data_IF_005664613552
#
_entry.id   IF_005664613552
#
_cell.length_a   1.000
_cell.length_b   1.000
_cell.length_c   1.000
_cell.angle_alpha   90.00
_cell.angle_beta   90.00
_cell.angle_gamma   90.00
#
_symmetry.space_group_name_H-M   'P 1'
#
loop_
_entity.id
_entity.type
_entity.pdbx_description
1 polymer ?
#
# COMPACT_ATOMS: atom_id res chain seq x y z
N UNK A 1 -8.04 3.91 -26.77
CA UNK A 1 -7.06 4.47 -26.34
C UNK A 1 -5.92 3.58 -26.25
N UNK A 2 -5.04 5.09 -26.20
CA UNK A 2 -3.39 4.12 -25.87
C UNK A 2 -2.86 3.96 -24.99
N UNK A 3 -2.22 2.86 -24.49
CA UNK A 3 -1.75 3.11 -23.44
C UNK A 3 -0.29 2.16 -23.31
N UNK A 4 0.62 3.02 -22.43
CA UNK A 4 2.18 2.95 -22.03
C UNK A 4 1.95 2.28 -20.69
N UNK A 5 2.59 1.21 -20.67
CA UNK A 5 3.09 0.75 -19.59
C UNK A 5 4.47 0.17 -19.45
N UNK A 6 5.23 1.57 -18.23
CA UNK A 6 6.58 1.36 -17.97
C UNK A 6 7.14 0.65 -17.98
N UNK A 7 8.76 -0.05 -18.44
CA UNK A 7 9.06 -1.31 -17.74
C UNK A 7 10.54 -0.27 -17.46
N UNK A 8 10.77 -0.75 -15.99
CA UNK A 8 12.13 0.14 -15.00
C UNK A 8 12.63 -0.53 -14.38
N UNK A 9 14.39 -0.91 -14.43
CA UNK A 9 14.86 -1.70 -13.84
C UNK A 9 14.83 -2.33 -12.37
N UNK A 10 14.55 -2.84 -12.09
CA UNK A 10 13.62 -3.66 -10.50
C UNK A 10 12.54 -3.27 -10.45
N UNK A 11 11.86 -2.98 -11.08
CA UNK A 11 10.62 -3.20 -10.73
C UNK A 11 9.70 -4.33 -10.84
N UNK A 12 8.70 -4.12 -10.05
CA UNK A 12 7.62 -5.70 -9.71
C UNK A 12 7.32 -6.26 -11.39
N UNK A 13 7.16 -7.18 -11.71
CA UNK A 13 7.08 -7.87 -13.41
C UNK A 13 5.69 -8.38 -12.84
N UNK A 14 5.08 -8.25 -11.73
CA UNK A 14 3.82 -8.86 -11.21
C UNK A 14 2.79 -7.53 -11.59
N UNK A 15 3.46 -6.19 -11.17
CA UNK A 15 2.72 -5.42 -11.28
C UNK A 15 2.56 -5.40 -13.02
N UNK A 16 3.41 -5.21 -13.75
CA UNK A 16 3.64 -5.32 -15.43
C UNK A 16 2.62 -6.87 -15.88
N UNK A 17 2.33 -7.87 -15.98
CA UNK A 17 1.71 -8.64 -15.90
C UNK A 17 0.28 -8.47 -15.41
N UNK A 18 0.16 -8.28 -14.01
CA UNK A 18 -1.36 -8.21 -14.17
C UNK A 18 -2.26 -7.02 -14.63
N UNK A 19 -1.25 -5.54 -14.97
CA UNK A 19 -1.84 -4.66 -16.10
C UNK A 19 -2.16 -5.15 -17.18
N UNK A 20 -1.12 -5.56 -18.01
CA UNK A 20 -1.43 -6.26 -19.06
C UNK A 20 -2.32 -7.62 -19.43
N UNK A 21 -2.64 -8.21 -18.61
CA UNK A 21 -3.61 -9.12 -18.53
C UNK A 21 -5.25 -8.67 -17.47
N UNK A 22 -5.35 -7.67 -16.98
CA UNK A 22 -6.56 -6.90 -16.86
C UNK A 22 -7.03 -6.11 -17.50
N UNK A 23 -6.22 -5.26 -18.40
CA UNK A 23 -6.57 -4.35 -19.78
C UNK A 23 -6.71 -5.30 -20.97
N UNK A 24 -5.99 -6.79 -21.28
CA UNK A 24 -6.48 -7.30 -22.08
C UNK A 24 -7.69 -8.29 -21.59
N UNK A 25 -8.21 -8.68 -20.55
CA UNK A 25 -9.81 -8.91 -20.22
C UNK A 25 -10.53 -7.84 -20.55
N UNK A 26 -10.56 -6.75 -20.50
CA UNK A 26 -11.09 -5.39 -21.00
C UNK A 26 -11.66 -5.74 -22.00
N UNK A 27 -10.26 -5.45 -22.78
CA UNK A 27 -10.61 -5.93 -24.45
C UNK A 27 -11.03 -6.53 -24.84
N UNK A 28 -11.35 -7.84 -24.23
CA UNK A 28 -11.78 -9.39 -24.71
C UNK A 28 -13.61 -9.18 -24.21
N UNK A 29 -14.44 -8.30 -23.28
CA UNK A 29 -15.27 -8.63 -22.98
C UNK A 29 -16.02 -7.25 -23.99
N UNK A 30 -14.91 -5.90 -23.99
CA UNK A 30 -15.28 -5.04 -24.96
C UNK A 30 -16.06 -5.63 -26.57
N UNK A 31 -15.05 -6.41 -27.07
CA UNK A 31 -14.63 -6.75 -28.12
C UNK A 31 -15.94 -7.53 -28.10
N UNK A 32 -16.29 -8.95 -27.03
CA UNK A 32 -18.02 -9.56 -27.32
C UNK A 32 -19.16 -8.89 -27.04
N UNK A 33 -19.22 -7.57 -26.10
CA UNK A 33 -20.16 -6.51 -26.57
C UNK A 33 -20.44 -5.99 -27.56
N UNK A 34 -19.62 -5.35 -28.00
CA UNK A 34 -19.95 -4.35 -29.21
C UNK A 34 -19.48 -4.86 -30.25
N UNK A 35 -19.19 -6.31 -30.52
CA UNK A 35 -18.67 -7.12 -31.69
C UNK A 35 -18.04 -6.22 -32.63
N UNK A 36 -16.57 -5.70 -31.70
CA UNK A 36 -15.69 -4.74 -32.37
C UNK A 36 -14.47 -5.74 -32.58
N UNK A 37 -13.95 -5.42 -33.92
CA UNK A 37 -12.37 -6.07 -33.79
C UNK A 37 -11.44 -5.15 -33.55
N UNK A 38 -12.21 -3.86 -32.70
CA UNK A 38 -10.87 -2.88 -32.41
C UNK A 38 -10.77 -3.23 -31.17
N UNK A 39 -9.51 -3.08 -30.48
CA UNK A 39 -9.56 -2.87 -29.12
C UNK A 39 -9.85 -1.70 -28.30
N UNK A 40 -10.41 -2.00 -26.95
CA UNK A 40 -10.62 -0.78 -26.37
C UNK A 40 -9.34 -0.03 -26.10
N UNK A 41 -8.43 -0.76 -25.53
CA UNK A 41 -6.83 -0.25 -24.90
C UNK A 41 -5.87 -0.84 -25.72
N UNK A 42 -5.12 0.09 -26.75
CA UNK A 42 -3.87 -0.79 -27.49
C UNK A 42 -2.59 -0.57 -26.47
N UNK A 43 -2.75 -1.84 -25.87
CA UNK A 43 -1.47 -1.72 -25.11
C UNK A 43 0.11 -2.03 -25.89
N UNK A 44 0.83 -1.04 -25.36
CA UNK A 44 2.43 -1.17 -25.31
C UNK A 44 2.68 -1.17 -23.84
N UNK A 45 4.10 -1.56 -24.26
CA UNK A 45 5.39 -1.41 -23.20
C UNK A 45 6.61 -0.95 -23.33
N UNK A 46 7.41 0.08 -22.52
CA UNK A 46 7.93 0.74 -22.76
C UNK A 46 9.39 0.52 -21.85
N UNK A 47 10.79 0.89 -22.12
CA UNK A 47 11.54 1.00 -21.44
C UNK A 47 12.18 2.66 -22.00
N UNK A 48 12.98 2.88 -21.03
CA UNK A 48 13.66 4.25 -21.12
C UNK A 48 14.44 4.04 -22.87
N UNK A 49 14.94 2.78 -22.58
CA UNK A 49 15.83 3.39 -24.35
C UNK A 49 15.90 1.93 -25.33
N UNK A 50 14.75 1.21 -24.55
CA UNK A 50 13.64 0.03 -25.60
C UNK A 50 14.64 -1.58 -25.03
N UNK A 51 15.90 -1.44 -24.26
CA UNK A 51 16.65 -2.85 -23.62
C UNK A 51 15.63 -3.46 -22.86
N UNK A 52 15.90 -4.29 -22.92
CA UNK A 52 15.29 -5.82 -21.38
C UNK A 52 15.75 -5.15 -20.18
N UNK A 53 14.23 -4.97 -19.44
CA UNK A 53 14.87 -4.69 -17.84
C UNK A 53 14.41 -6.20 -17.12
N UNK A 54 15.79 -5.86 -15.91
CA UNK A 54 15.83 -6.61 -15.03
C UNK A 54 14.67 -6.35 -14.11
N UNK A 55 13.50 -7.30 -13.61
CA UNK A 55 12.67 -7.34 -12.58
C UNK A 55 12.93 -7.49 -11.49
N UNK A 56 11.84 -7.60 -10.46
CA UNK A 56 12.27 -7.72 -9.13
C UNK A 56 12.07 -9.40 -9.07
N UNK A 57 12.10 -10.49 -8.74
CA UNK A 57 12.37 -11.85 -8.59
C UNK A 57 13.17 -12.73 -9.66
N UNK A 58 14.33 -11.52 -10.11
CA UNK A 58 15.00 -12.44 -11.39
C UNK A 58 14.70 -12.76 -12.66
N UNK A 59 13.50 -12.32 -12.82
CA UNK A 59 12.46 -12.28 -14.24
C UNK A 59 13.37 -10.76 -15.49
N UNK A 60 13.52 -11.23 -16.47
CA UNK A 60 13.58 -10.12 -17.32
C UNK A 60 12.92 -10.32 -18.38
N UNK A 61 12.49 -9.04 -18.74
CA UNK A 61 10.83 -8.09 -19.56
C UNK A 61 11.74 -7.66 -21.10
N UNK A 62 11.25 -8.00 -21.95
CA UNK A 62 11.65 -7.13 -23.20
C UNK A 62 10.41 -6.15 -23.50
N UNK A 63 10.82 -4.46 -23.65
CA UNK A 63 9.36 -3.81 -23.72
C UNK A 63 9.16 -4.20 -25.58
N UNK A 64 8.38 -3.54 -25.66
CA UNK A 64 7.96 -3.46 -27.53
C UNK A 64 8.61 -2.54 -28.21
N UNK A 65 8.84 -1.26 -27.25
CA UNK A 65 9.68 0.04 -28.08
C UNK A 65 10.69 0.77 -26.74
N UNK A 66 11.54 1.84 -27.15
CA UNK A 66 12.06 2.62 -26.48
C UNK A 66 10.72 3.83 -25.93
N UNK A 67 10.99 4.84 -25.11
CA UNK A 67 10.44 5.77 -24.91
C UNK A 67 9.87 7.11 -25.74
N UNK A 68 11.51 6.94 -26.42
CA UNK A 68 11.68 8.16 -27.72
C UNK A 68 10.96 7.64 -29.04
N UNK A 69 10.57 6.05 -28.96
CA UNK A 69 9.76 5.59 -30.07
C UNK A 69 8.06 6.08 -30.00
N UNK A 70 7.23 6.44 -28.78
CA UNK A 70 6.39 6.45 -28.22
C UNK A 70 5.92 8.31 -28.96
N UNK A 71 5.25 8.23 -29.81
CA UNK A 71 4.57 9.47 -30.95
C UNK A 71 3.67 10.34 -29.60
N UNK A 72 2.81 9.41 -29.02
CA UNK A 72 1.59 9.58 -28.37
C UNK A 72 1.13 8.49 -27.94
N UNK A 73 0.41 9.16 -26.24
CA UNK A 73 -0.28 7.63 -25.36
C UNK A 73 -1.18 8.57 -24.35
N UNK A 74 -2.45 8.23 -24.54
CA UNK A 74 -3.63 8.04 -23.45
C UNK A 74 -3.86 8.35 -22.06
N UNK A 75 -2.73 7.19 -21.78
CA UNK A 75 -2.45 6.66 -20.29
C UNK A 75 -1.46 6.14 -19.81
N UNK A 76 -0.06 6.49 -19.26
CA UNK A 76 1.06 5.88 -18.99
C UNK A 76 0.22 5.23 -17.61
N UNK A 77 1.16 3.69 -17.65
CA UNK A 77 1.18 2.90 -16.12
C UNK A 77 2.32 2.89 -15.69
N UNK A 78 2.48 3.42 -14.61
CA UNK A 78 4.48 3.28 -13.89
C UNK A 78 3.75 2.07 -12.79
N UNK A 79 4.38 0.89 -12.80
CA UNK A 79 4.81 -0.35 -11.99
C UNK A 79 5.31 -0.11 -10.80
N UNK A 80 4.96 -0.75 -9.54
CA UNK A 80 5.65 -1.02 -7.99
C UNK A 80 6.91 -1.28 -8.40
N UNK A 81 7.68 -1.08 -7.07
CA UNK A 81 9.47 -1.62 -6.99
C UNK A 81 9.44 -2.23 -6.03
N UNK A 82 8.08 -2.83 -4.97
CA UNK A 82 8.47 -3.52 -3.44
C UNK A 82 9.71 -3.18 -3.16
N UNK A 83 10.29 -4.33 -2.54
CA UNK A 83 11.33 -3.96 -2.00
C UNK A 83 13.17 -3.58 -2.83
N UNK A 84 12.45 -3.69 -3.91
CA UNK A 84 13.43 -2.34 -4.42
C UNK A 84 13.59 -1.36 -4.78
N UNK A 85 12.77 -0.76 -3.92
CA UNK A 85 12.60 1.08 -4.38
C UNK A 85 13.98 1.74 -4.30
N UNK A 86 15.29 1.62 -3.30
CA UNK A 86 16.18 1.88 -3.21
C UNK A 86 17.03 1.66 -3.90
N UNK A 87 17.43 0.94 -4.47
CA UNK A 87 18.46 0.42 -6.00
C UNK A 87 17.76 1.77 -7.19
N UNK A 88 16.06 1.35 -7.15
CA UNK A 88 15.69 1.95 -8.17
C UNK A 88 15.51 3.64 -8.56
N UNK A 89 15.77 4.32 -7.01
CA UNK A 89 15.67 5.56 -7.43
C UNK A 89 16.43 6.78 -8.22
N UNK A 90 17.84 5.69 -8.16
CA UNK A 90 18.84 7.29 -9.09
C UNK A 90 18.50 7.20 -10.53
N UNK A 91 17.61 6.07 -11.13
CA UNK A 91 16.85 6.07 -12.49
C UNK A 91 15.73 6.91 -12.51
N UNK A 92 15.02 7.50 -11.68
CA UNK A 92 13.95 7.68 -12.11
C UNK A 92 14.05 9.40 -12.17
N UNK A 93 14.45 9.54 -12.13
CA UNK A 93 14.74 11.43 -12.84
C UNK A 93 15.49 10.80 -14.05
N UNK A 94 15.66 9.97 -15.02
CA UNK A 94 15.67 9.93 -16.07
C UNK A 94 14.39 10.21 -17.14
N UNK A 95 13.41 9.45 -16.79
CA UNK A 95 12.07 9.88 -16.63
C UNK A 95 11.20 10.83 -16.41
N UNK A 96 11.71 11.47 -15.95
CA UNK A 96 10.83 13.24 -15.48
C UNK A 96 10.74 13.61 -16.84
N UNK A 97 11.45 14.03 -17.75
CA UNK A 97 11.10 15.03 -18.73
C UNK A 97 10.22 14.16 -19.52
N UNK A 98 10.12 12.98 -19.74
CA UNK A 98 9.47 12.00 -20.38
C UNK A 98 7.65 12.51 -20.56
N UNK A 99 7.97 12.19 -18.96
CA UNK A 99 6.36 11.95 -18.08
C UNK A 99 5.82 13.45 -18.42
N UNK A 100 6.48 14.51 -17.90
CA UNK A 100 6.32 15.59 -17.87
C UNK A 100 5.57 16.49 -19.43
N UNK A 101 6.33 15.76 -20.77
CA UNK A 101 5.69 16.31 -22.11
C UNK A 101 4.57 15.48 -22.44
N UNK A 102 4.36 13.89 -22.13
CA UNK A 102 3.11 13.27 -22.17
C UNK A 102 1.85 14.19 -21.36
N UNK A 103 2.13 14.53 -20.18
CA UNK A 103 1.28 15.05 -19.15
C UNK A 103 0.77 16.50 -19.97
N UNK A 104 1.78 17.34 -20.31
CA UNK A 104 1.47 18.34 -20.62
C UNK A 104 0.52 18.28 -22.19
N UNK A 105 0.97 17.16 -22.90
CA UNK A 105 -0.07 16.81 -23.41
C UNK A 105 -1.23 15.70 -23.58
N UNK A 106 -1.65 15.91 -22.25
CA UNK A 106 -3.13 15.49 -21.53
C UNK A 106 -3.01 13.95 -21.38
N UNK A 107 -1.71 13.49 -21.76
CA UNK A 107 -1.98 12.07 -21.26
C UNK A 107 -2.49 11.88 -19.55
N UNK A 108 -3.49 10.55 -18.90
CA UNK A 108 -3.46 10.35 -17.38
C UNK A 108 -2.30 9.24 -17.00
N UNK A 109 -1.73 9.62 -15.76
CA UNK A 109 -0.97 8.43 -15.32
C UNK A 109 -1.00 8.07 -13.92
N UNK A 110 -1.49 6.88 -14.26
CA UNK A 110 -1.60 5.70 -13.19
C UNK A 110 -0.28 4.93 -12.53
N UNK A 111 -0.29 5.24 -11.28
CA UNK A 111 0.95 4.62 -10.44
C UNK A 111 0.45 2.99 -9.88
N UNK A 112 1.31 2.13 -9.64
CA UNK A 112 1.10 1.47 -8.94
C UNK A 112 2.20 1.03 -7.42
N UNK A 113 1.19 1.67 -6.99
CA UNK A 113 2.46 0.89 -4.70
C UNK A 113 3.24 2.04 -5.04
N UNK A 114 4.79 1.90 -4.82
CA UNK A 114 5.82 2.45 -4.79
C UNK A 114 6.05 3.41 -6.31
N UNK A 115 5.21 2.94 -7.42
CA UNK A 115 5.44 3.47 -8.24
C UNK A 115 5.37 5.06 -8.22
N UNK A 116 4.74 5.80 -7.33
CA UNK A 116 4.69 6.81 -7.45
C UNK A 116 5.76 7.67 -6.76
N UNK A 117 6.60 7.12 -6.13
CA UNK A 117 7.65 7.45 -6.39
C UNK A 117 8.72 7.95 -7.44
N UNK A 118 8.39 7.49 -8.65
CA UNK A 118 9.25 7.57 -10.01
C UNK A 118 8.49 8.56 -10.22
N UNK A 119 6.75 9.02 -10.06
CA UNK A 119 6.17 10.20 -10.74
C UNK A 119 6.57 11.14 -9.90
N UNK A 120 6.94 11.08 -8.64
CA UNK A 120 7.04 12.74 -7.88
C UNK A 120 8.18 13.11 -8.46
N UNK A 121 9.47 12.07 -8.62
CA UNK A 121 10.88 12.85 -8.69
C UNK A 121 10.95 13.73 -10.33
N UNK A 122 9.47 13.61 -11.23
CA UNK A 122 8.71 14.48 -12.19
C UNK A 122 8.66 15.87 -11.47
N UNK A 123 8.38 16.02 -10.55
CA UNK A 123 7.54 16.72 -9.59
C UNK A 123 5.82 17.12 -10.07
N UNK A 124 5.23 15.91 -10.79
CA UNK A 124 3.95 16.03 -11.05
C UNK A 124 3.10 15.76 -10.33
N UNK A 125 3.64 15.54 -9.01
CA UNK A 125 2.95 15.10 -7.63
C UNK A 125 2.59 16.33 -7.12
N UNK A 126 3.43 17.41 -6.92
CA UNK A 126 3.31 18.61 -6.28
C UNK A 126 2.05 19.28 -5.88
N UNK A 127 1.74 19.15 -5.09
CA UNK A 127 0.59 19.85 -4.85
C UNK A 127 -0.58 19.23 -4.97
N UNK A 128 -0.61 17.76 -5.31
CA UNK A 128 -1.74 16.61 -5.54
C UNK A 128 -1.95 15.95 -4.89
N UNK A 129 -3.14 15.39 -4.56
CA UNK A 129 -3.49 14.29 -3.95
C UNK A 129 -2.53 12.74 -4.00
N UNK A 130 -2.12 12.20 -3.67
CA UNK A 130 -1.35 11.10 -3.85
C UNK A 130 -1.53 9.48 -2.40
N UNK A 131 -1.30 8.57 -3.32
CA UNK A 131 -1.22 7.64 -2.11
C UNK A 131 0.02 6.95 -2.71
N UNK A 132 0.65 5.95 -1.69
CA UNK A 132 1.96 4.56 -2.18
C UNK A 132 1.48 3.57 -1.26
N UNK A 133 2.11 2.48 -1.25
CA UNK A 133 2.05 1.32 -0.46
C UNK A 133 2.15 1.59 1.29
N UNK A 134 1.59 1.51 1.79
CA UNK A 134 1.20 1.90 3.53
C UNK A 134 2.61 1.80 4.01
N UNK A 135 3.52 1.01 4.02
CA UNK A 135 5.01 0.82 4.04
C UNK A 135 5.69 2.10 3.98
N UNK A 136 5.66 2.00 2.84
CA UNK A 136 6.45 3.37 2.42
C UNK A 136 5.69 4.92 2.32
N UNK A 137 4.45 4.85 3.16
CA UNK A 137 4.01 6.43 3.43
C UNK A 137 5.04 7.53 3.99
N UNK A 138 5.21 6.93 4.84
CA UNK A 138 5.82 8.12 5.58
C UNK A 138 7.28 8.15 4.89
N UNK A 139 7.86 7.71 4.58
CA UNK A 139 9.25 7.44 3.82
C UNK A 139 8.81 8.34 2.32
N UNK A 140 7.56 8.35 1.86
CA UNK A 140 7.49 9.03 0.73
C UNK A 140 6.78 10.49 1.17
N UNK A 141 6.04 11.15 2.00
CA UNK A 141 5.67 12.41 2.77
C UNK A 141 6.50 13.40 3.28
N UNK A 142 8.27 12.25 3.93
CA UNK A 142 9.46 12.93 3.81
C UNK A 142 10.22 13.39 2.83
N UNK A 143 10.04 12.79 1.73
CA UNK A 143 11.16 12.56 0.58
C UNK A 143 10.53 14.08 -0.48
N UNK A 144 9.04 14.16 -0.38
CA UNK A 144 8.22 14.73 -1.01
C UNK A 144 7.24 15.56 -0.46
N UNK A 145 7.82 16.57 0.38
CA UNK A 145 7.01 17.34 1.15
C UNK A 145 5.69 18.30 0.75
N UNK A 146 5.70 18.39 -0.54
CA UNK A 146 4.71 19.50 -1.49
C UNK A 146 3.55 17.77 -1.50
N UNK A 147 3.87 17.04 -1.54
CA UNK A 147 2.78 16.12 -2.07
C UNK A 147 2.02 15.90 -0.91
N UNK A 148 0.11 15.95 -1.11
CA UNK A 148 -0.48 15.79 -0.55
C UNK A 148 -1.39 14.23 -0.20
N UNK A 149 -0.56 13.91 0.60
CA UNK A 149 -0.26 11.92 0.94
C UNK A 149 -1.33 11.61 1.69
N UNK A 150 -2.46 10.80 1.38
CA UNK A 150 -3.49 10.02 1.69
C UNK A 150 -2.55 8.70 2.48
N UNK A 151 -2.83 8.56 3.82
CA UNK A 151 -2.03 7.31 4.05
C UNK A 151 -3.33 6.43 4.04
N UNK A 152 -4.33 6.52 4.26
CA UNK A 152 -5.74 5.32 4.33
C UNK A 152 -6.42 4.83 3.21
N UNK A 153 -6.23 5.38 1.98
CA UNK A 153 -7.54 5.09 0.83
C UNK A 153 -6.21 4.31 0.03
N UNK A 154 -6.85 3.22 -0.66
CA UNK A 154 -6.31 2.49 -1.51
C UNK A 154 -5.98 3.09 -2.91
N UNK A 155 -6.79 4.00 -3.34
CA UNK A 155 -6.46 4.64 -4.49
C UNK A 155 -6.65 6.26 -4.04
N UNK A 156 -6.08 6.97 -4.72
CA UNK A 156 -6.51 8.59 -5.16
C UNK A 156 -6.44 8.74 -5.87
N UNK A 157 -7.48 10.01 -6.79
CA UNK A 157 -7.08 10.58 -7.89
C UNK A 157 -7.08 12.00 -7.79
N UNK A 158 -6.54 12.90 -8.88
CA UNK A 158 -5.86 14.22 -8.33
C UNK A 158 -5.47 14.17 -10.25
N UNK A 159 -6.48 15.56 -11.07
CA UNK A 159 -5.62 15.84 -11.52
C UNK A 159 -5.42 15.59 -13.31
N UNK A 160 -6.25 13.84 -13.36
CA UNK A 160 -5.89 12.89 -14.49
C UNK A 160 -4.63 11.86 -13.92
N UNK A 161 -4.10 12.03 -12.46
CA UNK A 161 -3.46 11.27 -12.02
C UNK A 161 -3.40 10.21 -10.91
N UNK A 162 -3.84 9.27 -10.95
CA UNK A 162 -4.12 8.01 -10.37
C UNK A 162 -2.96 7.14 -9.68
N UNK A 163 -3.40 7.36 -8.26
CA UNK A 163 -2.15 6.29 -7.73
C UNK A 163 -2.85 5.19 -6.56
N UNK A 164 -2.05 3.82 -7.03
CA UNK A 164 -2.60 2.63 -5.34
C UNK A 164 -1.77 2.74 -4.98
N UNK A 165 -1.78 2.32 -3.41
CA UNK A 165 -1.72 1.55 -2.92
C UNK A 165 -0.76 -0.06 -2.91
N UNK A 166 -1.14 -0.84 -2.33
CA UNK A 166 -0.14 -2.22 -1.93
C UNK A 166 -0.18 -2.95 -3.23
N UNK A 167 0.54 -3.84 -3.37
CA UNK A 167 0.83 -4.37 -4.72
C UNK A 167 -0.22 -5.06 -5.09
N UNK A 168 -1.38 -5.40 -4.89
CA UNK A 168 -2.53 -6.33 -4.64
C UNK A 168 -3.91 -5.09 -5.48
N UNK A 169 -3.21 -4.02 -4.87
CA UNK A 169 -4.30 -2.94 -5.27
C UNK A 169 -4.03 -2.43 -6.61
N UNK A 170 -2.75 -2.39 -7.33
CA UNK A 170 -2.89 -2.90 -9.11
C UNK A 170 -4.28 -3.15 -10.00
N UNK A 171 -5.00 -4.14 -9.04
CA UNK A 171 -5.86 -4.34 -9.88
C UNK A 171 -7.36 -3.52 -9.94
N UNK A 172 -7.68 -3.31 -8.37
CA UNK A 172 -8.26 -2.07 -8.07
C UNK A 172 -8.26 -0.88 -8.75
N UNK A 173 -7.17 -0.40 -8.73
CA UNK A 173 -6.19 0.55 -9.78
C UNK A 173 -6.81 0.57 -10.92
N UNK A 174 -7.18 -0.85 -11.66
CA UNK A 174 -6.56 -1.20 -13.14
C UNK A 174 -8.51 -1.19 -13.42
N UNK A 175 -9.34 -1.08 -12.44
CA UNK A 175 -10.69 -1.60 -12.46
C UNK A 175 -11.03 -0.49 -12.63
N UNK A 176 -10.68 0.63 -11.46
CA UNK A 176 -11.12 1.48 -11.86
C UNK A 176 -10.71 2.60 -12.90
N UNK A 177 -9.67 2.08 -13.94
CA UNK A 177 -9.59 2.70 -14.83
C UNK A 177 -10.32 2.53 -16.28
N UNK A 178 -11.14 0.94 -16.17
CA UNK A 178 -11.51 0.58 -16.82
C UNK A 178 -12.74 0.96 -16.81
N UNK A 179 -13.50 0.74 -15.32
CA UNK A 179 -15.03 1.57 -15.44
C UNK A 179 -15.00 3.34 -16.07
N UNK A 180 -13.41 3.92 -15.52
CA UNK A 180 -13.58 5.45 -15.94
C UNK A 180 -13.30 5.88 -17.32
N UNK A 181 -12.59 4.63 -18.24
CA UNK A 181 -12.95 4.93 -19.52
C UNK A 181 -13.12 3.90 -20.63
N UNK A 182 -13.80 3.33 -20.32
CA UNK A 182 -14.66 2.25 -20.84
C UNK A 182 -16.32 2.48 -20.08
N UNK A 183 -16.25 1.30 -18.98
CA UNK A 183 -17.77 1.45 -18.41
C UNK A 183 -17.99 0.38 -17.55
N UNK A 184 -18.83 0.96 -16.41
CA UNK A 184 -19.02 0.39 -15.38
C UNK A 184 -19.12 -1.32 -15.55
N UNK A 185 -20.03 -1.61 -16.48
CA UNK A 185 -20.55 -3.19 -16.74
C UNK A 185 -18.82 -4.40 -17.16
N UNK A 186 -18.10 -3.36 -18.09
CA UNK A 186 -16.96 -4.14 -18.15
C UNK A 186 -15.92 -4.27 -17.15
N UNK A 187 -16.28 -3.22 -16.32
CA UNK A 187 -15.14 -3.47 -15.07
C UNK A 187 -15.82 -4.46 -14.31
N UNK A 188 -16.69 -4.71 -14.14
CA UNK A 188 -17.72 -5.50 -13.32
C UNK A 188 -17.80 -6.93 -13.74
N UNK A 189 -17.79 -7.15 -14.96
CA UNK A 189 -16.79 -8.49 -16.12
C UNK A 189 -16.28 -8.91 -15.56
N UNK A 190 -14.98 -7.66 -15.71
CA UNK A 190 -13.72 -8.19 -15.19
C UNK A 190 -13.17 -8.88 -14.09
N UNK A 191 -13.70 -7.93 -13.20
CA UNK A 191 -13.96 -8.36 -11.66
C UNK A 191 -14.59 -9.77 -11.37
N UNK A 192 -15.43 -10.41 -11.78
CA UNK A 192 -15.81 -11.61 -11.59
C UNK A 192 -14.85 -12.45 -12.25
N UNK A 193 -14.58 -12.50 -13.36
CA UNK A 193 -13.58 -13.48 -14.50
C UNK A 193 -12.52 -13.57 -13.43
N UNK A 194 -11.70 -12.49 -13.29
CA UNK A 194 -10.34 -12.32 -11.98
C UNK A 194 -10.55 -12.89 -10.99
N UNK A 195 -11.92 -12.85 -9.53
CA UNK A 195 -12.46 -13.06 -8.98
C UNK A 195 -11.74 -12.30 -7.92
N UNK A 196 -12.07 -11.11 -8.21
CA UNK A 196 -11.78 -9.99 -7.45
C UNK A 196 -12.80 -9.58 -6.62
N UNK A 197 -12.79 -9.31 -5.34
CA UNK A 197 -13.65 -8.71 -4.15
C UNK A 197 -12.99 -7.20 -4.78
N UNK A 198 -14.28 -6.54 -4.84
CA UNK A 198 -13.86 -5.35 -5.22
C UNK A 198 -14.65 -4.10 -4.07
N UNK A 199 -14.53 -4.58 -2.56
CA UNK A 199 -15.09 -4.17 -1.64
C UNK A 199 -13.91 -3.13 -0.95
N UNK A 200 -13.00 -3.39 -1.59
CA UNK A 200 -11.58 -2.85 -1.18
C UNK A 200 -11.89 -1.07 -0.85
N UNK A 201 -11.39 -0.36 -0.02
CA UNK A 201 -11.60 1.07 -0.06
C UNK A 201 -10.46 1.89 0.55
N UNK A 202 -9.73 0.99 1.98
CA UNK A 202 -8.79 1.52 2.58
C UNK A 202 -7.53 0.21 2.67
N UNK A 203 -6.30 1.00 2.66
CA UNK A 203 -5.03 0.13 3.23
C UNK A 203 -4.97 -0.09 5.18
N UNK A 204 -5.44 1.17 5.55
CA UNK A 204 -5.23 0.82 6.83
C UNK A 204 -5.42 -0.60 7.79
N UNK A 205 -6.68 -1.25 7.32
CA UNK A 205 -6.61 -2.84 8.07
C UNK A 205 -5.38 -3.18 7.34
N UNK A 206 -4.45 -3.48 6.68
CA UNK A 206 -3.26 -3.99 6.18
C UNK A 206 -2.33 -3.62 6.94
N UNK A 207 -2.15 -2.62 7.56
CA UNK A 207 -0.86 -1.99 8.06
C UNK A 207 -0.64 -2.50 9.49
N UNK A 208 1.02 -2.85 9.41
CA UNK A 208 1.60 -3.63 10.35
C UNK A 208 2.35 -2.40 11.09
N UNK A 209 1.72 -2.52 12.17
CA UNK A 209 2.64 -1.14 13.38
C UNK A 209 4.35 -1.48 13.41
N UNK A 210 4.79 -0.61 12.86
CA UNK A 210 6.14 -1.17 13.19
C UNK A 210 6.62 -0.50 14.79
N UNK A 211 7.36 -1.10 15.50
CA UNK A 211 8.20 -0.64 16.48
C UNK A 211 9.67 -0.18 16.16
N UNK A 212 10.03 0.97 16.38
CA UNK A 212 11.32 1.47 15.76
C UNK A 212 11.89 1.20 16.78
N UNK A 213 13.10 -0.01 16.55
CA UNK A 213 14.14 -0.72 17.35
C UNK A 213 15.62 -0.09 17.12
N UNK A 214 15.66 0.26 15.73
CA UNK A 214 17.15 1.05 15.59
C UNK A 214 17.33 2.38 15.43
N UNK A 215 17.30 2.48 17.04
CA UNK A 215 18.26 3.75 16.96
C UNK A 215 18.91 3.91 18.50
N UNK A 216 19.85 4.65 18.56
CA UNK A 216 20.72 4.42 19.88
C UNK A 216 20.89 4.38 20.96
N UNK A 217 19.45 4.82 21.46
CA UNK A 217 19.18 4.86 22.98
C UNK A 217 19.19 3.60 23.50
N UNK A 218 19.52 3.23 24.08
CA UNK A 218 20.20 2.03 24.71
C UNK A 218 19.10 2.04 26.02
N UNK A 219 18.75 2.99 26.69
CA UNK A 219 18.21 3.14 27.48
C UNK A 219 16.39 2.92 27.50
N UNK A 220 16.32 3.63 26.66
CA UNK A 220 15.14 3.43 25.63
C UNK A 220 14.71 2.13 25.28
N UNK A 221 16.04 1.46 24.58
CA UNK A 221 15.55 0.14 24.28
C UNK A 221 15.14 -0.94 25.62
N UNK A 222 15.86 -0.82 26.57
CA UNK A 222 15.49 -1.57 27.64
C UNK A 222 13.82 -1.08 28.27
N UNK A 223 13.37 -0.26 28.35
CA UNK A 223 11.75 0.43 28.30
C UNK A 223 10.56 -0.39 27.26
N UNK A 224 11.67 -0.10 25.85
CA UNK A 224 10.82 -1.12 24.51
C UNK A 224 10.41 -2.27 24.76
N UNK A 225 11.74 -3.27 25.63
CA UNK A 225 11.83 -4.92 25.67
C UNK A 225 11.02 -5.09 27.08
N UNK A 226 11.28 -4.45 28.02
CA UNK A 226 10.18 -4.71 28.77
C UNK A 226 9.02 -4.38 28.79
N UNK A 227 8.38 -2.93 28.14
CA UNK A 227 6.88 -3.44 27.06
C UNK A 227 6.51 -4.47 26.63
N UNK A 228 7.35 -5.04 25.88
CA UNK A 228 7.59 -5.91 24.75
C UNK A 228 6.59 -7.52 25.64
N UNK A 229 7.03 -7.87 26.99
CA UNK A 229 6.86 -8.56 27.95
C UNK A 229 5.70 -8.21 28.71
N UNK A 230 5.76 -6.81 28.94
CA UNK A 230 4.71 -6.47 30.10
C UNK A 230 3.20 -5.68 29.64
N UNK A 231 3.07 -5.66 28.16
CA UNK A 231 1.95 -4.66 27.60
C UNK A 231 0.52 -4.79 28.02
N UNK A 232 0.42 -6.32 28.25
CA UNK A 232 -1.12 -6.50 29.02
C UNK A 232 -1.03 -6.50 30.57
N UNK A 233 -0.14 -5.71 30.64
CA UNK A 233 -0.45 -5.62 32.30
C UNK A 233 -0.94 -3.84 33.11
N UNK A 234 -1.54 -3.46 33.60
CA UNK A 234 -1.69 -2.26 34.07
C UNK A 234 -0.53 -1.69 34.28
N UNK A 235 -0.38 -0.52 33.42
CA UNK A 235 1.23 0.23 33.01
C UNK A 235 0.51 1.29 32.71
N UNK A 236 1.33 2.15 33.87
CA UNK A 236 0.91 3.77 34.53
C UNK A 236 2.73 4.33 33.74
N UNK A 237 2.32 5.19 33.21
CA UNK A 237 3.70 5.83 32.28
C UNK A 237 4.83 6.80 33.33
N UNK A 238 3.96 7.27 34.38
CA UNK A 238 4.67 7.84 35.16
C UNK A 238 5.75 7.02 36.38
N UNK A 239 5.18 5.86 36.30
CA UNK A 239 5.71 4.92 37.09
C UNK A 239 6.68 3.94 36.45
N UNK A 240 6.37 3.88 35.33
CA UNK A 240 7.46 3.54 34.35
C UNK A 240 8.58 3.78 33.95
N UNK A 241 8.44 6.00 33.86
CA UNK A 241 9.46 6.05 34.07
C UNK A 241 10.02 6.22 35.14
N UNK A 242 9.46 6.32 36.39
CA UNK A 242 10.55 6.00 37.70
C UNK A 242 11.30 4.89 37.60
N UNK A 243 10.82 3.65 37.26
CA UNK A 243 11.14 2.76 37.32
C UNK A 243 12.77 2.21 36.82
N UNK A 244 12.75 2.88 35.28
CA UNK A 244 14.03 2.85 34.42
C UNK A 244 14.81 4.18 35.00
N UNK A 245 14.50 5.01 35.86
CA UNK A 245 15.59 6.27 36.42
C UNK A 245 15.47 7.51 35.80
N UNK A 246 14.08 7.75 35.46
CA UNK A 246 13.79 9.06 34.03
C UNK A 246 12.79 9.92 35.17
N UNK A 247 13.36 11.47 35.13
CA UNK A 247 12.29 12.01 35.19
C UNK A 247 11.13 12.21 33.94
N UNK A 248 9.58 12.13 34.41
CA UNK A 248 8.52 11.92 33.59
C UNK A 248 8.93 12.92 32.19
N UNK A 249 8.94 14.28 32.38
CA UNK A 249 9.30 15.37 31.60
C UNK A 249 10.43 14.60 30.21
N UNK A 250 11.53 14.09 31.13
CA UNK A 250 12.67 13.30 29.66
C UNK A 250 11.99 12.13 29.95
N UNK A 251 11.22 11.41 30.04
CA UNK A 251 11.77 10.83 29.38
C UNK A 251 10.47 10.54 28.46
N UNK A 252 9.02 11.00 28.51
CA UNK A 252 8.05 11.16 27.07
C UNK A 252 8.86 11.59 25.87
N UNK A 253 10.17 12.70 26.32
CA UNK A 253 10.67 13.13 25.50
C UNK A 253 11.65 12.60 24.67
N UNK A 254 12.48 12.03 25.67
CA UNK A 254 13.73 11.12 25.29
C UNK A 254 12.96 9.58 24.30
N UNK A 255 11.81 8.98 25.07
CA UNK A 255 11.15 8.30 24.37
C UNK A 255 10.72 8.66 22.96
N UNK A 256 9.85 9.54 22.58
CA UNK A 256 9.61 9.91 21.42
C UNK A 256 10.76 10.39 19.76
N UNK A 257 12.15 11.07 20.91
CA UNK A 257 13.12 11.16 20.27
C UNK A 257 13.71 9.91 19.18
N UNK A 258 13.37 8.62 20.22
CA UNK A 258 14.24 7.64 20.16
C UNK A 258 13.02 7.08 18.93
N UNK A 259 11.64 7.06 19.13
CA UNK A 259 11.02 5.94 19.01
C UNK A 259 9.89 6.46 17.72
N UNK A 260 9.69 7.47 17.86
CA UNK A 260 8.50 8.44 16.98
C UNK A 260 7.62 8.71 17.49
N UNK A 261 7.36 7.72 18.82
CA UNK A 261 6.15 7.92 19.31
C UNK A 261 6.11 8.44 20.64
N UNK A 262 5.03 8.94 21.28
CA UNK A 262 4.93 8.69 22.71
C UNK A 262 4.57 7.11 23.16
N UNK A 263 5.08 7.47 24.71
CA UNK A 263 5.01 6.07 25.22
C UNK A 263 3.97 5.56 25.42
N UNK A 264 2.71 6.45 25.56
CA UNK A 264 1.31 6.07 25.38
C UNK A 264 0.72 5.22 24.26
N UNK A 265 1.27 6.46 23.44
CA UNK A 265 0.92 5.63 21.95
C UNK A 265 1.45 4.69 20.82
N UNK A 266 2.64 4.22 21.98
CA UNK A 266 3.37 3.12 21.71
C UNK A 266 2.91 1.68 22.44
N UNK A 267 2.60 2.31 23.42
CA UNK A 267 2.02 0.74 24.45
C UNK A 267 0.48 0.56 23.98
N UNK A 268 -0.09 1.45 23.46
CA UNK A 268 -1.33 1.38 22.73
C UNK A 268 -1.21 0.57 21.51
N UNK A 269 -0.32 0.96 20.32
CA UNK A 269 0.17 0.65 19.43
C UNK A 269 -0.10 -0.99 19.71
N UNK A 270 1.18 -1.13 20.90
CA UNK A 270 1.96 -2.32 21.15
C UNK A 270 0.63 -3.78 21.37
N UNK A 271 -0.71 -3.03 22.09
CA UNK A 271 -1.55 -4.15 22.28
C UNK A 271 -2.72 -4.19 21.26
N UNK A 272 -2.44 -3.37 20.28
CA UNK A 272 -3.62 -3.42 18.82
C UNK A 272 -2.83 -4.46 18.40
N UNK A 273 -1.75 -4.09 17.81
CA UNK A 273 -0.92 -5.47 17.47
C UNK A 273 -1.03 -7.10 17.34
N UNK A 274 -0.92 -6.84 19.02
CA UNK A 274 -1.09 -8.66 19.85
C UNK A 274 -2.64 -8.72 19.55
N UNK A 275 -3.22 -7.64 19.51
CA UNK A 275 -5.29 -8.23 19.86
C UNK A 275 -5.39 -8.31 18.06
N UNK A 276 -4.69 -8.10 17.14
CA UNK A 276 -4.36 -8.49 15.88
C UNK A 276 -4.11 -9.61 15.30
N UNK A 277 -2.98 -9.98 15.84
CA UNK A 277 -2.37 -11.37 16.13
C UNK A 277 -2.90 -12.30 16.08
N UNK A 278 -3.97 -12.03 17.99
CA UNK A 278 -4.98 -12.76 18.82
C UNK A 278 -6.00 -12.83 17.39
N UNK A 279 -6.87 -12.08 17.13
CA UNK A 279 -7.66 -12.04 16.05
C UNK A 279 -7.68 -13.11 15.31
N UNK A 280 -6.33 -13.20 14.38
CA UNK A 280 -6.10 -14.10 13.04
C UNK A 280 -5.69 -14.94 13.67
N UNK A 281 -5.16 -15.86 14.80
CA UNK A 281 -5.07 -16.59 15.07
C UNK A 281 -5.32 -17.67 15.97
N UNK A 282 -6.23 -17.47 16.71
CA UNK A 282 -7.21 -17.95 17.73
C UNK A 282 -8.75 -18.13 17.48
N UNK A 283 -9.49 -18.62 18.40
CA UNK A 283 -10.85 -18.59 18.40
C UNK A 283 -10.94 -17.53 19.14
N UNK A 284 -10.53 -17.04 20.60
CA UNK A 284 -10.72 -16.42 21.83
C UNK A 284 -11.94 -15.51 20.67
N UNK A 285 -12.87 -15.32 22.04
CA UNK A 285 -14.09 -13.86 21.66
C UNK A 285 -13.07 -12.42 22.01
N UNK A 286 -14.09 -11.79 20.77
CA UNK A 286 -13.05 -10.29 21.01
C UNK A 286 -13.06 -9.67 22.67
N UNK A 287 -14.45 -9.75 23.27
CA UNK A 287 -14.26 -9.58 24.55
C UNK A 287 -12.62 -10.32 25.22
N UNK A 288 -12.41 -11.59 25.23
CA UNK A 288 -11.49 -12.19 25.88
C UNK A 288 -10.21 -11.52 25.59
N UNK A 289 -10.32 -11.50 23.98
CA UNK A 289 -8.77 -10.56 23.72
C UNK A 289 -8.56 -9.38 24.22
N UNK A 290 -9.67 -8.57 24.58
CA UNK A 290 -9.77 -7.31 24.73
C UNK A 290 -8.92 -7.41 26.26
N UNK A 291 -9.04 -8.69 27.29
CA UNK A 291 -8.72 -8.30 28.51
C UNK A 291 -7.16 -8.65 27.94
N UNK A 292 -7.21 -10.11 27.45
CA UNK A 292 -5.61 -10.36 27.27
C UNK A 292 -4.44 -9.71 26.50
N UNK A 293 -5.18 -8.78 25.99
CA UNK A 293 -4.36 -7.40 25.79
C UNK A 293 -4.20 -5.88 26.46
N UNK A 294 -4.94 -6.31 27.65
CA UNK A 294 -4.31 -4.94 28.81
C UNK A 294 -5.64 -4.00 28.75
N UNK A 295 -6.54 -4.35 28.43
CA UNK A 295 -7.88 -3.30 28.46
C UNK A 295 -9.00 -4.37 29.26
N UNK A 296 -9.59 -3.15 30.14
CA UNK A 296 -10.48 -3.39 31.43
C UNK A 296 -11.85 -3.09 30.58
N UNK A 297 -12.24 -2.05 29.59
CA UNK A 297 -13.33 -2.16 28.82
C UNK A 297 -13.28 -2.09 27.23
N UNK A 298 -14.08 -3.11 26.68
CA UNK A 298 -14.31 -3.45 25.79
C UNK A 298 -14.74 -1.92 24.42
N UNK A 299 -15.37 -1.36 25.04
CA UNK A 299 -15.69 -0.35 24.51
C UNK A 299 -14.75 0.51 24.02
N UNK A 300 -13.76 0.97 24.89
CA UNK A 300 -12.73 1.83 24.86
C UNK A 300 -11.66 1.02 24.08
N UNK A 301 -11.34 -0.38 24.18
CA UNK A 301 -10.78 -1.02 22.99
C UNK A 301 -11.44 -1.08 21.85
N UNK A 302 -12.78 -1.49 21.61
CA UNK A 302 -12.77 -1.28 20.37
C UNK A 302 -13.06 0.17 19.42
N UNK A 303 -12.90 1.21 20.23
CA UNK A 303 -12.63 2.78 19.63
C UNK A 303 -11.80 2.85 19.48
N UNK A 304 -10.79 2.60 20.19
CA UNK A 304 -9.43 2.77 19.83
C UNK A 304 -8.99 1.73 18.60
N UNK A 305 -9.17 0.67 18.71
CA UNK A 305 -9.27 -0.38 17.58
C UNK A 305 -9.56 -0.10 16.08
N UNK A 306 -10.42 0.28 16.36
CA UNK A 306 -11.67 1.03 15.07
C UNK A 306 -10.54 1.95 14.30
N UNK A 307 -10.02 2.80 15.54
CA UNK A 307 -9.33 4.01 15.31
C UNK A 307 -7.86 4.33 14.62
N UNK A 308 -7.22 3.34 14.82
CA UNK A 308 -5.90 2.48 14.65
C UNK A 308 -5.77 1.66 13.24
N UNK A 309 -7.24 0.57 13.07
CA UNK A 309 -7.40 -0.57 12.47
C UNK A 309 -8.48 0.32 10.96
N UNK A 310 -8.75 0.78 11.17
CA UNK A 310 -9.55 1.27 10.34
C UNK A 310 -11.30 0.58 10.08
N UNK A 311 -11.31 -0.60 11.20
CA UNK A 311 -12.09 -1.27 10.72
C UNK A 311 -12.67 -1.84 12.25
N UNK A 312 -13.85 -2.57 12.14
CA UNK A 312 -14.13 -3.11 13.56
C UNK A 312 -13.20 -4.25 13.88
N UNK A 313 -13.03 -4.66 15.35
CA UNK A 313 -12.46 -6.42 15.49
C UNK A 313 -13.30 -6.88 15.18
N UNK A 314 -14.44 -7.39 14.79
CA UNK A 314 -15.05 -8.28 14.51
C UNK A 314 -15.22 -8.45 13.46
N UNK A 315 -15.28 -7.32 12.36
CA UNK A 315 -14.75 -7.19 10.76
C UNK A 315 -13.64 -7.19 10.30
N UNK A 316 -12.90 -6.94 10.96
CA UNK A 316 -11.10 -7.52 11.08
C UNK A 316 -11.03 -9.01 11.30
N UNK A 317 -11.65 -10.24 11.57
CA UNK A 317 -11.56 -10.91 12.35
C UNK A 317 -12.22 -11.62 10.78
N UNK A 318 -13.33 -11.72 10.35
CA UNK A 318 -13.95 -11.94 9.31
C UNK A 318 -12.82 -11.88 8.16
N UNK A 319 -12.02 -10.43 8.11
CA UNK A 319 -11.02 -10.78 6.90
C UNK A 319 -9.41 -11.21 7.01
N UNK A 320 -9.26 -11.71 8.02
CA UNK A 320 -8.13 -11.63 8.11
C UNK A 320 -7.98 -13.05 9.37
N UNK A 321 -8.66 -13.91 9.46
CA UNK A 321 -8.94 -15.42 10.52
C UNK A 321 -8.47 -16.03 9.83
N UNK A 322 -7.04 -16.44 9.79
CA UNK A 322 -6.78 -18.07 8.88
C UNK A 322 -7.52 -19.07 9.60
N UNK A 323 -7.98 -20.39 8.94
CA UNK A 323 -8.46 -21.21 9.88
C UNK A 323 -7.59 -22.23 10.32
N UNK A 324 -7.92 -22.50 11.59
CA UNK A 324 -6.72 -23.43 12.04
C UNK A 324 -6.44 -24.68 10.84
N UNK A 325 -4.93 -25.11 10.15
CA UNK A 325 -4.70 -26.37 9.85
C UNK A 325 -4.93 -27.48 10.76
N UNK A 326 -6.29 -27.95 9.88
CA UNK A 326 -6.61 -29.54 9.83
C UNK A 326 -8.27 -29.57 10.24
N UNK A 327 -8.99 -28.49 10.23
CA UNK A 327 -10.58 -28.48 10.16
C UNK A 327 -11.08 -29.24 8.68
N UNK A 328 -10.91 -30.69 8.18
CA UNK A 328 -11.89 -31.21 7.52
C UNK A 328 -13.08 -30.88 7.79
N UNK A 329 -13.50 -30.26 6.50
CA UNK A 329 -14.69 -30.01 6.59
C UNK A 329 -15.88 -31.13 6.11
N UNK A 330 -16.03 -32.34 7.36
CA UNK A 330 -17.15 -33.50 6.77
C UNK A 330 -18.45 -32.23 6.23
N UNK A 331 -18.28 -32.00 5.12
CA UNK A 331 -19.49 -32.11 4.73
C UNK A 331 -20.06 -33.78 3.73
N UNK A 332 -21.02 -34.35 4.30
CA UNK A 332 -21.81 -35.27 3.93
C UNK A 332 -23.08 -34.27 3.14
#
# INVERSE_FOLDING_TARGET
MHVTVLMVNQCSSASIAITLETLACANQFHAYRNRSQEPLFNIQTASLDGHPVSCSGGLTLTPNVSLEQITGTDLIVIPGFLFNLKPALPSFKDFAPWLRARFAEQAAIATICTGAFLLAESGLLDDMAATTHWYYVNAFAQRYPKVKVSKQHIITEDNRIICSGGASAAIDLLLHIIRRYAAPEIAAECSKKLLIDTTRREQTPYVMLSFNKNHEDREILKVQDWLDHHYASAINIEELAKQFGFGVRNFKRRFKDATGQTPINYLQNLRIENAKRLIETTRMSIESITFEVGYEDSNSFRRLFSERVGTTPSSYRKKFQVPPPGGRTNRA
#
